data_IF_614433699093
#
_entry.id   IF_614433699093
#
_cell.length_a   1.000
_cell.length_b   1.000
_cell.length_c   1.000
_cell.angle_alpha   90.00
_cell.angle_beta   90.00
_cell.angle_gamma   90.00
#
_symmetry.space_group_name_H-M   'P 1'
#
loop_
_entity.id
_entity.type
_entity.pdbx_description
1 polymer ?
#
# COMPACT_ATOMS: atom_id res chain seq x y z
N UNK A 1 2.94 7.28 21.66
CA UNK A 1 2.53 6.18 21.02
C UNK A 1 1.81 5.83 19.94
N UNK A 2 2.25 5.84 18.53
CA UNK A 2 1.65 6.04 17.43
C UNK A 2 0.22 4.22 17.47
N UNK A 3 -1.20 4.89 17.62
CA UNK A 3 -2.25 3.89 17.94
C UNK A 3 -2.60 3.35 15.90
N UNK A 4 -2.86 1.77 16.25
CA UNK A 4 -3.12 0.84 15.13
C UNK A 4 -4.57 1.44 14.59
N UNK A 5 -4.56 2.08 13.47
CA UNK A 5 -6.44 2.43 13.07
C UNK A 5 -6.54 1.43 11.82
N UNK A 6 -7.77 0.84 11.74
CA UNK A 6 -8.33 0.33 10.56
C UNK A 6 -8.08 -1.10 10.28
N UNK A 7 -8.49 -2.03 9.36
CA UNK A 7 -8.57 -3.55 8.90
C UNK A 7 -6.95 -3.00 8.45
N UNK A 8 -6.57 -2.51 8.08
CA UNK A 8 -5.45 -2.00 6.74
C UNK A 8 -3.82 -2.26 7.62
N UNK A 9 -3.64 -2.51 8.34
CA UNK A 9 -1.86 -2.97 9.25
C UNK A 9 -1.51 -1.27 8.87
N UNK A 10 -1.86 -0.18 8.87
CA UNK A 10 -1.28 0.74 8.65
C UNK A 10 -0.67 1.77 10.22
N UNK A 11 0.40 2.59 10.31
CA UNK A 11 0.80 3.38 11.32
C UNK A 11 -0.26 4.36 11.45
N UNK A 12 -0.61 5.33 12.08
CA UNK A 12 -1.09 6.76 12.47
C UNK A 12 -0.09 7.62 13.35
N UNK A 13 0.77 8.35 12.80
CA UNK A 13 1.59 9.78 13.45
C UNK A 13 0.74 10.44 14.07
N UNK A 14 1.15 10.73 15.88
CA UNK A 14 0.62 11.80 16.08
C UNK A 14 1.57 13.32 16.20
N UNK A 15 1.66 14.02 17.01
CA UNK A 15 1.89 15.16 16.33
C UNK A 15 3.21 15.22 16.55
N UNK A 16 3.69 14.52 17.87
CA UNK A 16 4.74 13.69 18.28
C UNK A 16 5.82 13.48 17.47
N UNK A 17 5.54 12.10 17.22
CA UNK A 17 6.01 11.74 16.16
C UNK A 17 6.54 11.71 14.94
N UNK A 18 5.30 12.98 14.20
CA UNK A 18 5.87 13.78 13.48
C UNK A 18 6.96 14.92 13.87
N UNK A 19 6.85 15.45 14.30
CA UNK A 19 7.93 16.92 15.01
C UNK A 19 9.15 16.10 15.18
N UNK A 20 9.34 14.70 15.83
CA UNK A 20 10.72 13.94 15.74
C UNK A 20 10.71 13.43 14.41
N UNK A 21 10.11 12.96 13.84
CA UNK A 21 10.37 12.80 12.24
C UNK A 21 10.95 13.84 11.39
N UNK A 22 10.17 15.44 11.48
CA UNK A 22 10.64 16.46 10.76
C UNK A 22 11.72 16.98 11.06
N UNK A 23 12.27 16.69 12.93
CA UNK A 23 13.40 17.32 13.18
C UNK A 23 14.53 15.98 12.38
N UNK A 24 14.37 14.55 12.58
CA UNK A 24 15.50 13.57 11.93
C UNK A 24 15.32 14.43 10.42
N UNK A 25 14.78 14.26 9.99
CA UNK A 25 15.02 14.75 8.44
C UNK A 25 15.75 15.86 8.21
N UNK A 26 15.24 16.93 8.76
CA UNK A 26 16.28 17.96 8.75
C UNK A 26 17.55 18.08 9.35
N UNK A 27 17.98 17.19 10.19
CA UNK A 27 19.44 16.81 10.53
C UNK A 27 20.01 16.00 9.42
N UNK A 28 19.37 14.79 8.66
CA UNK A 28 19.80 14.50 7.83
C UNK A 28 20.25 15.18 6.37
N UNK A 29 19.79 16.29 5.98
CA UNK A 29 19.97 17.46 5.21
C UNK A 29 21.07 18.58 5.52
N UNK A 30 21.13 18.71 6.76
CA UNK A 30 21.62 19.77 7.92
C UNK A 30 22.81 18.77 8.65
N UNK A 31 23.84 18.38 8.92
CA UNK A 31 24.55 17.52 9.85
C UNK A 31 25.32 18.43 10.77
N UNK A 32 24.60 18.18 11.94
CA UNK A 32 25.21 18.93 13.28
C UNK A 32 25.37 17.75 14.53
N UNK A 33 26.11 17.99 15.38
CA UNK A 33 26.23 16.87 16.80
C UNK A 33 24.66 17.45 16.96
N UNK A 34 23.88 15.84 17.53
CA UNK A 34 22.87 15.83 18.36
C UNK A 34 22.88 15.37 19.50
N UNK A 35 22.01 15.70 20.05
CA UNK A 35 21.96 15.31 21.96
C UNK A 35 21.93 13.79 21.86
N UNK A 36 21.91 13.35 23.16
CA UNK A 36 21.91 11.92 23.01
C UNK A 36 20.19 11.64 24.09
N UNK A 37 19.56 12.75 23.62
CA UNK A 37 17.55 12.26 23.71
C UNK A 37 17.47 12.87 22.56
N UNK A 38 17.88 13.35 21.84
CA UNK A 38 17.31 13.58 20.37
C UNK A 38 17.88 12.21 19.83
N UNK A 39 18.83 11.64 19.72
CA UNK A 39 19.25 10.21 19.09
C UNK A 39 18.04 9.33 19.98
N UNK A 40 17.83 9.18 21.22
CA UNK A 40 17.12 8.06 21.54
C UNK A 40 15.47 8.54 21.23
N UNK A 41 15.07 9.43 20.84
CA UNK A 41 14.12 9.88 20.16
C UNK A 41 13.74 9.38 19.17
N UNK A 42 14.53 9.62 18.45
CA UNK A 42 14.73 9.21 17.10
C UNK A 42 14.56 7.45 16.58
N UNK A 43 15.89 6.59 17.74
CA UNK A 43 15.94 5.07 17.98
C UNK A 43 14.15 4.93 18.60
N UNK A 44 13.63 5.56 19.47
CA UNK A 44 12.27 5.15 19.76
C UNK A 44 11.18 4.90 19.05
N UNK A 45 11.25 6.19 17.53
CA UNK A 45 10.62 6.26 16.15
C UNK A 45 10.65 5.40 15.00
N UNK A 46 12.17 4.99 15.46
CA UNK A 46 12.53 4.03 14.13
C UNK A 46 12.03 2.56 14.47
N UNK A 47 12.40 2.46 15.78
CA UNK A 47 11.79 1.00 16.42
C UNK A 47 10.50 0.58 16.06
N UNK A 48 9.65 1.70 16.35
CA UNK A 48 7.88 1.71 16.22
C UNK A 48 7.67 1.55 14.86
N UNK A 49 8.44 2.61 14.03
CA UNK A 49 8.14 2.29 12.71
C UNK A 49 8.75 0.71 11.87
N UNK A 50 10.00 0.41 12.75
CA UNK A 50 10.03 -1.03 12.09
C UNK A 50 9.00 -2.30 12.69
N UNK A 51 8.08 -2.28 13.77
CA UNK A 51 7.24 -3.00 14.32
C UNK A 51 6.07 -2.73 13.50
N UNK A 52 5.87 -1.43 12.98
CA UNK A 52 4.46 -1.52 11.97
C UNK A 52 4.84 -1.85 10.66
N UNK A 53 6.44 -2.02 9.97
CA UNK A 53 6.50 -2.19 8.92
C UNK A 53 6.13 -4.01 8.91
N UNK A 54 6.75 -4.69 10.05
CA UNK A 54 6.77 -6.39 10.24
C UNK A 54 5.48 -6.69 9.95
N UNK A 55 4.42 -5.69 10.79
CA UNK A 55 3.30 -6.23 10.99
C UNK A 55 2.27 -6.11 9.68
N UNK A 56 2.41 -4.66 9.09
CA UNK A 56 1.85 -4.49 7.67
C UNK A 56 2.23 -5.71 6.69
N UNK A 57 3.85 -6.14 6.67
CA UNK A 57 3.94 -7.11 5.51
C UNK A 57 3.33 -8.19 5.73
N UNK A 58 3.11 -8.47 7.03
CA UNK A 58 2.07 -10.03 7.84
C UNK A 58 1.24 -9.95 7.50
N UNK A 59 0.56 -8.88 8.02
CA UNK A 59 -1.23 -8.93 7.11
C UNK A 59 -1.12 -8.80 6.09
N UNK A 60 -0.23 -7.65 5.16
CA UNK A 60 -0.40 -8.05 3.51
C UNK A 60 -0.38 -9.69 3.41
N UNK A 61 0.79 -10.63 3.66
CA UNK A 61 0.68 -11.92 3.50
C UNK A 61 -0.62 -12.81 3.91
N UNK A 62 -1.01 -12.00 4.76
CA UNK A 62 -2.50 -13.28 4.58
C UNK A 62 -3.61 -12.29 4.12
N UNK A 63 -3.20 -11.71 3.42
CA UNK A 63 -4.56 -11.28 2.45
C UNK A 63 -4.18 -11.78 0.93
N UNK A 64 -3.08 -11.80 0.77
CA UNK A 64 -3.09 -12.18 -0.24
C UNK A 64 -2.64 -13.34 -0.59
N UNK A 65 -2.83 -14.22 1.21
CA UNK A 65 -2.94 -16.43 0.42
C UNK A 65 -4.74 -15.87 0.92
N UNK A 66 -5.59 -15.00 1.29
CA UNK A 66 -6.84 -14.96 0.48
C UNK A 66 -7.18 -14.59 -0.09
N UNK A 67 -6.61 -13.88 -0.90
CA UNK A 67 -7.08 -13.67 -2.37
C UNK A 67 -7.02 -14.69 -3.33
N UNK A 68 -5.76 -15.67 -2.96
CA UNK A 68 -5.68 -16.75 -3.61
C UNK A 68 -6.55 -17.64 -3.21
N UNK A 69 -6.92 -17.84 -1.86
CA UNK A 69 -8.10 -18.92 -1.75
C UNK A 69 -9.26 -18.42 -1.91
N UNK A 70 -9.57 -17.21 -2.31
CA UNK A 70 -10.87 -16.97 -2.98
C UNK A 70 -11.42 -17.08 -4.64
N UNK A 71 -10.14 -17.02 -5.11
CA UNK A 71 -9.29 -17.04 -6.35
C UNK A 71 -9.73 -18.17 -7.28
N UNK A 72 -9.20 -19.48 -5.49
CA UNK A 72 -9.07 -20.57 -6.46
C UNK A 72 -10.31 -21.18 -6.49
N UNK A 73 -11.54 -20.86 -5.56
CA UNK A 73 -12.73 -20.84 -5.35
C UNK A 73 -13.81 -20.09 -6.32
N UNK A 74 -13.51 -19.65 -7.61
CA UNK A 74 -14.48 -19.39 -8.29
C UNK A 74 -15.09 -20.20 -9.48
N UNK A 75 -16.17 -20.02 -9.76
CA UNK A 75 -16.91 -18.66 -9.52
C UNK A 75 -17.71 -18.61 -8.28
N UNK A 76 -18.00 -19.75 -7.65
CA UNK A 76 -18.50 -19.48 -6.27
C UNK A 76 -18.01 -18.15 -5.54
N UNK A 77 -17.00 -18.03 -5.39
CA UNK A 77 -16.85 -16.44 -4.01
C UNK A 77 -16.73 -15.24 -5.11
N UNK A 78 -16.87 -15.35 -6.41
CA UNK A 78 -16.59 -14.07 -7.17
C UNK A 78 -16.91 -12.66 -5.97
N UNK A 79 -18.23 -12.44 -5.25
CA UNK A 79 -18.17 -11.42 -4.46
C UNK A 79 -17.08 -11.41 -3.38
N UNK A 80 -17.02 -11.75 -2.95
CA UNK A 80 -15.95 -12.24 -1.61
C UNK A 80 -14.93 -11.60 -2.11
N UNK A 81 -14.37 -12.06 -3.38
CA UNK A 81 -12.90 -12.27 -4.25
C UNK A 81 -12.69 -10.31 -4.57
N UNK A 82 -13.74 -9.82 -5.41
CA UNK A 82 -13.82 -9.06 -6.11
C UNK A 82 -13.66 -7.98 -4.69
N UNK A 83 -14.83 -7.99 -4.09
CA UNK A 83 -14.86 -7.47 -2.34
C UNK A 83 -13.37 -7.06 -1.70
N UNK A 84 -12.46 -7.93 -1.82
CA UNK A 84 -11.59 -8.12 -0.82
C UNK A 84 -10.24 -7.65 -2.00
N UNK A 85 -10.60 -7.84 -2.83
CA UNK A 85 -9.45 -7.65 -4.46
C UNK A 85 -9.76 -5.68 -4.21
N UNK A 86 -10.84 -5.52 -3.78
CA UNK A 86 -11.09 -3.94 -3.94
C UNK A 86 -10.69 -3.51 -2.82
N UNK A 87 -10.81 -3.90 -1.80
CA UNK A 87 -10.21 -2.96 -0.47
C UNK A 87 -8.55 -3.06 -0.79
N UNK A 88 -8.34 -4.22 -1.02
CA UNK A 88 -6.47 -4.52 -1.72
C UNK A 88 -6.10 -3.40 -2.27
N UNK A 89 -6.53 -3.01 -3.14
CA UNK A 89 -6.30 -1.89 -4.30
C UNK A 89 -6.32 -1.09 -3.76
N UNK A 90 -7.27 -0.59 -2.73
CA UNK A 90 -7.53 0.81 -2.29
C UNK A 90 -6.09 0.97 -0.77
N UNK A 91 -5.94 -0.39 -0.01
CA UNK A 91 -4.37 -0.51 0.28
C UNK A 91 -3.25 -0.39 -0.70
N UNK A 92 -2.66 -0.23 -1.70
CA UNK A 92 -1.96 -0.22 -2.62
C UNK A 92 -1.61 -1.17 -2.87
N UNK A 93 -1.98 -2.38 -2.84
CA UNK A 93 -1.99 -3.94 -3.23
C UNK A 93 -1.95 -3.59 -5.04
N UNK A 94 -0.79 -4.21 -5.36
CA UNK A 94 -0.63 -4.36 -6.70
C UNK A 94 -1.21 -5.56 -7.79
N UNK A 95 -1.87 -5.65 -8.10
CA UNK A 95 -3.07 -7.05 -8.48
C UNK A 95 -1.50 -8.31 -9.55
N UNK A 96 -1.29 -9.31 -9.33
CA UNK A 96 -0.66 -9.98 -9.86
C UNK A 96 -1.40 -10.64 -11.31
N UNK A 97 -0.78 -11.15 -11.84
CA UNK A 97 -1.39 -11.75 -13.56
C UNK A 97 -2.80 -12.34 -13.15
N UNK A 98 -2.52 -13.65 -12.46
CA UNK A 98 -3.72 -14.25 -12.02
C UNK A 98 -4.91 -13.56 -11.43
N UNK A 99 -4.75 -12.39 -11.05
CA UNK A 99 -6.12 -11.65 -10.60
C UNK A 99 -6.58 -11.18 -11.81
N UNK A 100 -5.72 -10.35 -12.82
CA UNK A 100 -6.16 -10.03 -14.01
C UNK A 100 -6.74 -10.60 -14.51
N UNK A 101 -6.49 -11.78 -14.93
CA UNK A 101 -6.84 -13.29 -15.89
C UNK A 101 -8.02 -13.24 -15.29
N UNK A 102 -8.40 -13.15 -13.48
CA UNK A 102 -9.86 -13.76 -12.77
C UNK A 102 -10.70 -12.56 -13.17
N UNK A 103 -10.08 -11.44 -13.29
CA UNK A 103 -10.77 -10.51 -13.42
C UNK A 103 -11.52 -9.94 -14.94
N UNK A 104 -10.61 -10.61 -15.59
CA UNK A 104 -11.14 -11.03 -17.54
C UNK A 104 -12.09 -11.42 -17.30
N UNK A 105 -12.02 -13.03 -16.94
CA UNK A 105 -12.89 -13.89 -16.48
C UNK A 105 -14.60 -13.44 -16.39
N UNK A 106 -14.25 -12.60 -15.64
CA UNK A 106 -15.26 -12.05 -14.57
C UNK A 106 -15.83 -10.81 -15.29
N UNK A 107 -15.73 -10.64 -16.97
CA UNK A 107 -15.63 -9.23 -17.12
C UNK A 107 -17.23 -8.98 -17.41
N UNK A 108 -18.04 -10.06 -17.44
CA UNK A 108 -19.73 -9.20 -17.15
C UNK A 108 -19.88 -9.26 -16.52
N UNK A 109 -19.52 -8.99 -15.16
CA UNK A 109 -19.60 -8.34 -13.48
C UNK A 109 -19.04 -6.87 -13.94
N UNK A 110 -20.18 -5.87 -13.13
CA UNK A 110 -20.00 -4.86 -13.21
C UNK A 110 -18.43 -4.32 -13.27
N UNK A 111 -18.32 -4.97 -11.18
CA UNK A 111 -17.31 -4.21 -10.46
C UNK A 111 -16.30 -5.06 -11.06
N UNK A 112 -16.40 -6.25 -11.43
CA UNK A 112 -14.79 -6.68 -11.98
C UNK A 112 -14.47 -5.91 -13.44
N UNK A 113 -15.42 -5.58 -14.06
CA UNK A 113 -15.18 -4.22 -14.78
C UNK A 113 -14.29 -2.95 -14.57
N UNK A 114 -14.92 -2.68 -13.71
CA UNK A 114 -14.25 -1.60 -12.66
C UNK A 114 -12.95 -1.54 -12.58
N UNK A 115 -12.84 -2.88 -11.73
CA UNK A 115 -11.68 -3.42 -10.98
C UNK A 115 -10.35 -3.63 -11.80
N UNK A 116 -11.03 -4.09 -13.00
CA UNK A 116 -9.64 -4.33 -14.19
C UNK A 116 -9.49 -2.53 -15.16
N UNK A 117 -10.30 -1.97 -15.25
CA UNK A 117 -9.93 -0.68 -15.36
C UNK A 117 -9.13 0.16 -14.68
N UNK A 118 -8.86 -0.01 -13.10
CA UNK A 118 -8.19 0.53 -12.08
C UNK A 118 -7.35 -0.05 -12.48
N UNK A 119 -6.65 -1.49 -12.62
CA UNK A 119 -5.99 -1.58 -12.77
C UNK A 119 -4.85 -2.10 -13.86
N UNK A 120 -5.73 -0.88 -14.80
CA UNK A 120 -4.65 -0.78 -16.05
C UNK A 120 -3.77 0.28 -15.73
N UNK A 121 -2.56 0.51 -16.75
CA UNK A 121 -1.64 0.79 -16.41
C UNK A 121 -1.59 2.42 -16.98
N UNK A 122 -1.09 3.77 -16.77
CA UNK A 122 -1.78 4.67 -17.09
C UNK A 122 -1.49 4.97 -18.55
N UNK A 123 -2.06 5.54 -19.34
CA UNK A 123 -1.86 5.10 -20.68
C UNK A 123 -0.60 6.19 -20.83
N UNK A 124 0.62 5.62 -21.60
CA UNK A 124 1.52 6.64 -21.95
C UNK A 124 1.53 8.34 -22.03
N UNK A 125 1.86 8.66 -21.60
CA UNK A 125 1.98 10.60 -21.98
C UNK A 125 1.61 10.34 -23.75
N UNK A 126 0.95 10.77 -24.43
CA UNK A 126 1.20 11.19 -26.07
C UNK A 126 2.49 11.91 -26.16
N UNK A 127 3.10 11.38 -26.92
CA UNK A 127 4.43 11.59 -27.57
C UNK A 127 4.37 13.43 -28.08
N UNK A 128 5.45 14.19 -27.49
CA UNK A 128 5.43 15.29 -28.06
C UNK A 128 5.59 15.61 -29.36
N UNK A 129 4.77 15.72 -30.21
CA UNK A 129 4.84 15.75 -31.50
C UNK A 129 5.96 16.69 -32.22
N UNK A 130 7.32 16.49 -32.48
CA UNK A 130 7.98 17.80 -32.64
C UNK A 130 7.44 17.83 -34.28
N UNK A 131 7.13 18.50 -34.77
CA UNK A 131 6.53 19.50 -35.82
C UNK A 131 8.48 19.98 -36.45
N UNK A 132 9.46 19.24 -36.84
CA UNK A 132 10.32 19.58 -37.81
C UNK A 132 9.96 21.37 -39.03
N UNK A 133 10.78 21.98 -38.89
CA UNK A 133 10.13 22.92 -39.96
C UNK A 133 10.27 22.60 -41.07
#
# INVERSE_FOLDING_TARGET
MPTPYGTRGGMAFGAQELCVLRRALARALNPSPVSAEEAQDCLRLAESLDEAMRESARLRAFLVADLARYRAALPGTATGYLALLDEALGAGHRPHAEDLAALGALRGNPTAAALLTRCAPPAPPAAPTVRLP
#
